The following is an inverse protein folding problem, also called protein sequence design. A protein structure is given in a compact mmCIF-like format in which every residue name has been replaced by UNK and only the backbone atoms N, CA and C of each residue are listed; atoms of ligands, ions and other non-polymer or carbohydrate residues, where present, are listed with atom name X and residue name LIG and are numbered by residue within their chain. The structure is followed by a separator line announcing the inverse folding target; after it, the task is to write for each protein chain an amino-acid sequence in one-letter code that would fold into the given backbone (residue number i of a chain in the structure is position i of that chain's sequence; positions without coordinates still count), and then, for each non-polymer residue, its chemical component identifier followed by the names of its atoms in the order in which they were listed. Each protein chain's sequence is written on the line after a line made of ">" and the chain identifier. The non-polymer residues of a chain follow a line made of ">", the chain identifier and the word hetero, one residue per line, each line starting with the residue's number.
data_IF_398156550720
#
_entry.id   IF_398156550720
#
_cell.length_a   1.000
_cell.length_b   1.000
_cell.length_c   1.000
_cell.angle_alpha   90.00
_cell.angle_beta   90.00
_cell.angle_gamma   90.00
#
_symmetry.space_group_name_H-M   'P 1'
#
loop_
_entity.id
_entity.type
_entity.pdbx_description
1 polymer ?
#
# COMPACT_ATOMS: atom_id res chain seq x y z
N UNK A 1 44.42 15.90 -2.71
CA UNK A 1 43.61 15.24 -2.57
C UNK A 1 43.35 13.65 -1.64
N UNK A 2 44.34 13.89 -0.93
CA UNK A 2 44.67 12.57 0.12
C UNK A 2 43.77 12.98 1.26
N UNK A 3 43.63 14.53 1.51
CA UNK A 3 42.93 14.78 2.53
C UNK A 3 41.27 14.45 2.73
N UNK A 4 40.88 14.84 1.86
CA UNK A 4 39.58 15.02 1.15
C UNK A 4 39.27 13.71 1.11
N UNK A 5 39.80 12.60 1.01
CA UNK A 5 39.92 11.01 1.11
C UNK A 5 39.25 10.72 2.63
N UNK A 6 40.33 11.29 3.09
CA UNK A 6 40.29 10.71 4.52
C UNK A 6 39.32 10.97 5.41
N UNK A 7 38.72 12.81 4.86
CA UNK A 7 37.68 13.15 6.08
C UNK A 7 36.33 12.36 5.05
N UNK A 8 36.19 11.82 4.05
CA UNK A 8 35.14 11.38 3.87
C UNK A 8 34.91 9.82 3.67
N UNK A 9 36.10 9.10 3.91
CA UNK A 9 36.16 7.95 4.40
C UNK A 9 35.46 8.09 6.19
N UNK A 10 35.79 9.06 7.16
CA UNK A 10 35.66 9.46 8.18
C UNK A 10 34.18 9.57 8.05
N UNK A 11 33.69 10.12 7.52
CA UNK A 11 32.01 10.82 7.90
C UNK A 11 31.69 9.39 7.08
N UNK A 12 32.20 8.66 6.26
CA UNK A 12 30.71 7.39 5.57
C UNK A 12 30.95 6.15 6.79
N UNK A 13 32.03 6.86 7.97
CA UNK A 13 32.16 5.79 8.98
C UNK A 13 31.07 5.85 9.87
N UNK A 14 31.07 7.21 10.34
CA UNK A 14 30.26 8.37 11.38
C UNK A 14 28.88 7.96 10.92
N UNK A 15 28.22 7.93 9.44
CA UNK A 15 27.30 7.56 9.38
C UNK A 15 26.94 6.50 8.96
N UNK A 16 27.53 5.19 8.80
CA UNK A 16 27.77 3.89 8.87
C UNK A 16 27.42 3.31 10.36
N UNK A 17 28.04 3.88 11.41
CA UNK A 17 27.92 3.70 12.72
C UNK A 17 26.70 4.03 13.05
N UNK A 18 26.29 5.33 12.98
CA UNK A 18 24.52 5.85 13.05
C UNK A 18 23.63 5.09 12.60
N UNK A 19 23.52 4.61 11.45
CA UNK A 19 22.89 3.98 10.72
C UNK A 19 22.80 2.28 11.29
N UNK A 20 23.67 1.92 11.69
CA UNK A 20 24.10 0.26 12.68
C UNK A 20 23.15 0.34 13.98
N UNK A 21 23.74 1.68 14.47
CA UNK A 21 23.36 1.99 16.01
C UNK A 21 21.92 2.32 16.13
N UNK A 22 21.35 2.81 15.20
CA UNK A 22 19.70 3.04 15.08
C UNK A 22 18.70 1.77 14.79
N UNK A 23 19.49 0.98 14.06
CA UNK A 23 18.91 -0.03 13.55
C UNK A 23 19.20 -1.67 14.70
N UNK A 24 19.95 -1.63 15.60
CA UNK A 24 20.36 -2.26 16.95
C UNK A 24 19.15 -1.54 17.85
N UNK A 25 19.01 -0.19 18.13
CA UNK A 25 18.32 0.71 18.89
C UNK A 25 16.77 0.67 18.82
N UNK A 26 16.77 0.46 17.39
CA UNK A 26 14.97 0.68 16.92
C UNK A 26 14.09 -0.37 16.47
N UNK A 27 15.49 -1.50 16.08
CA UNK A 27 14.90 -2.82 15.68
C UNK A 27 14.42 -3.04 14.26
N UNK A 28 13.47 -3.36 13.51
CA UNK A 28 13.28 -4.07 12.57
C UNK A 28 11.51 -2.67 11.87
N UNK A 29 11.76 -1.89 10.81
CA UNK A 29 10.51 -0.99 10.85
C UNK A 29 9.92 -1.54 9.68
N UNK A 30 8.70 -1.93 9.54
CA UNK A 30 7.92 -1.90 8.85
C UNK A 30 7.78 -0.41 7.60
N UNK A 31 8.01 -1.20 6.55
CA UNK A 31 8.11 0.64 5.41
C UNK A 31 6.71 0.68 5.22
N UNK A 32 6.42 1.66 5.22
CA UNK A 32 4.72 2.25 5.55
C UNK A 32 4.83 2.17 3.27
N UNK A 33 3.97 2.27 3.10
CA UNK A 33 2.96 2.91 1.25
C UNK A 33 1.83 3.43 1.34
N UNK A 34 2.51 4.77 0.62
CA UNK A 34 1.45 5.51 0.40
C UNK A 34 -0.09 5.50 -0.54
N UNK A 35 -0.95 5.72 0.26
CA UNK A 35 -2.36 5.14 -0.61
C UNK A 35 -3.54 6.48 -0.46
N UNK A 36 -4.74 6.59 -0.78
CA UNK A 36 -5.79 7.50 -0.76
C UNK A 36 -7.12 6.89 -0.25
N UNK A 37 -7.17 7.95 0.95
CA UNK A 37 -8.59 7.61 1.77
C UNK A 37 -9.65 8.90 1.39
N UNK A 38 -10.75 9.27 0.59
CA UNK A 38 -11.80 10.23 0.75
C UNK A 38 -10.83 11.81 0.40
N UNK A 39 -9.93 11.56 -1.26
CA UNK A 39 -9.23 12.34 -1.50
C UNK A 39 -7.83 12.73 -0.76
N UNK A 40 -7.37 12.40 0.54
CA UNK A 40 -6.66 12.11 1.57
C UNK A 40 -5.15 11.54 1.24
N UNK A 41 -4.35 11.97 1.05
CA UNK A 41 -2.91 10.56 0.86
C UNK A 41 -2.79 10.45 2.74
N UNK A 42 -2.57 9.01 2.59
CA UNK A 42 -2.54 7.94 3.56
C UNK A 42 -1.57 7.03 3.45
N UNK A 43 -0.76 6.62 4.99
CA UNK A 43 0.42 5.78 4.70
C UNK A 43 -0.25 4.38 5.72
N UNK A 44 -0.24 3.22 4.93
CA UNK A 44 -0.35 2.18 5.45
C UNK A 44 0.55 0.74 5.47
N UNK A 45 0.56 -0.36 6.35
CA UNK A 45 1.38 -1.55 5.97
C UNK A 45 0.52 -3.03 5.66
N UNK A 46 1.46 -3.72 5.00
CA UNK A 46 0.84 -4.96 4.24
C UNK A 46 1.72 -6.51 5.16
N UNK A 47 1.06 -6.02 6.14
CA UNK A 47 2.23 -7.34 7.31
C UNK A 47 1.46 -8.88 6.60
N UNK A 48 0.17 -9.26 6.36
CA UNK A 48 -0.09 -10.33 5.74
C UNK A 48 -1.19 -10.52 4.68
N UNK A 49 -1.43 -11.39 3.80
CA UNK A 49 -1.77 -11.55 2.49
C UNK A 49 -2.26 -13.00 2.48
N UNK A 50 -3.53 -13.17 1.99
CA UNK A 50 -4.05 -14.51 1.71
C UNK A 50 -4.23 -15.53 0.73
N UNK A 51 -2.84 -14.78 -0.28
CA UNK A 51 -2.47 -15.29 -1.41
C UNK A 51 -0.85 -15.33 -1.34
N UNK A 52 -0.23 -16.46 -1.97
CA UNK A 52 1.33 -16.10 -1.81
C UNK A 52 1.63 -15.62 -2.75
N UNK A 53 1.22 -15.30 -4.61
CA UNK A 53 1.27 -14.79 -5.04
C UNK A 53 1.63 -13.24 -4.90
N UNK A 54 0.03 -12.47 -4.03
CA UNK A 54 0.02 -11.11 -3.91
C UNK A 54 1.34 -11.36 -2.75
N UNK A 55 1.72 -11.80 -1.85
CA UNK A 55 2.48 -11.61 -0.54
C UNK A 55 3.77 -11.40 -1.23
N UNK A 56 3.66 -12.23 -2.21
CA UNK A 56 5.18 -12.56 -2.68
C UNK A 56 5.71 -10.69 -3.52
N UNK A 57 4.66 -10.56 -4.69
CA UNK A 57 4.53 -8.89 -4.93
C UNK A 57 4.37 -8.03 -4.23
N UNK A 58 4.13 -8.09 -2.81
CA UNK A 58 3.91 -6.49 -2.10
C UNK A 58 5.57 -6.95 -1.05
N UNK A 59 6.20 -7.92 -1.04
CA UNK A 59 7.17 -8.48 -0.55
C UNK A 59 8.23 -7.99 -1.67
N UNK A 60 8.50 -7.71 -2.20
CA UNK A 60 9.53 -7.42 -3.71
C UNK A 60 9.01 -5.99 -3.59
N UNK A 61 7.64 -5.29 -3.45
CA UNK A 61 7.44 -4.13 -3.46
C UNK A 61 8.06 -3.11 -2.59
N UNK A 62 8.25 -3.58 -1.39
CA UNK A 62 8.38 -2.69 -0.01
C UNK A 62 10.01 -3.44 0.73
N UNK A 63 10.76 -4.61 -0.15
CA UNK A 63 11.85 -5.09 0.52
C UNK A 63 11.83 -5.44 1.58
N UNK A 64 10.32 -5.93 2.43
CA UNK A 64 9.79 -6.46 3.13
C UNK A 64 8.65 -7.72 3.71
N UNK A 65 9.37 -8.84 4.25
CA UNK A 65 8.25 -10.06 4.53
C UNK A 65 6.78 -9.70 4.35
N UNK A 66 5.81 -9.99 3.13
CA UNK A 66 4.18 -10.08 3.40
C UNK A 66 4.14 -11.79 4.35
N UNK A 67 3.19 -11.98 4.96
CA UNK A 67 3.51 -13.54 5.43
C UNK A 67 1.87 -13.97 4.75
N UNK A 68 1.91 -15.33 4.26
CA UNK A 68 1.27 -16.23 3.83
C UNK A 68 -0.03 -16.44 4.74
N UNK A 69 -1.33 -16.24 4.74
CA UNK A 69 -2.24 -16.38 5.85
C UNK A 69 -3.61 -16.89 5.33
N UNK A 70 -3.34 -18.05 4.42
CA UNK A 70 -4.67 -18.72 3.79
C UNK A 70 -5.90 -18.01 4.59
N UNK A 71 -5.96 -18.44 5.33
CA UNK A 71 -7.57 -18.72 5.99
C UNK A 71 -7.80 -17.14 6.08
N UNK A 72 -7.30 -15.98 5.79
CA UNK A 72 -8.07 -14.79 5.86
C UNK A 72 -8.56 -14.53 4.53
N UNK A 73 -8.51 -15.29 3.61
CA UNK A 73 -9.60 -15.19 2.69
C UNK A 73 -10.78 -16.37 2.84
N UNK A 74 -10.79 -16.77 4.25
CA UNK A 74 -11.94 -17.28 4.68
C UNK A 74 -12.92 -15.62 5.57
N UNK A 75 -12.68 -15.04 6.18
CA UNK A 75 -12.94 -14.34 6.56
C UNK A 75 -14.88 -13.83 6.34
N UNK A 76 -15.40 -13.59 6.68
CA UNK A 76 -16.92 -13.06 6.49
C UNK A 76 -16.82 -12.03 5.66
N UNK A 77 -17.58 -11.63 4.21
CA UNK A 77 -17.55 -10.59 3.66
C UNK A 77 -18.07 -9.39 4.38
N UNK A 78 -18.62 -9.07 5.37
CA UNK A 78 -19.05 -7.97 6.01
C UNK A 78 -18.52 -7.95 6.96
N UNK A 79 -17.27 -8.49 7.49
CA UNK A 79 -16.11 -8.27 8.23
C UNK A 79 -14.66 -7.29 7.14
N UNK A 80 -15.30 -7.61 6.27
CA UNK A 80 -14.24 -6.89 5.17
C UNK A 80 -14.34 -5.25 4.78
N UNK A 81 -13.37 -4.65 4.53
CA UNK A 81 -13.48 -3.27 3.54
C UNK A 81 -12.73 -3.80 2.48
N UNK A 82 -13.10 -2.20 1.59
CA UNK A 82 -12.08 -2.56 0.18
C UNK A 82 -10.93 -1.49 0.52
N UNK A 83 -10.24 -2.26 -0.34
CA UNK A 83 -8.77 -1.55 -1.20
C UNK A 83 -9.25 -2.06 -2.78
N UNK A 84 -8.56 -0.80 -3.60
CA UNK A 84 -8.95 -0.90 -5.12
C UNK A 84 -7.72 -0.63 -5.63
N UNK A 85 -7.05 -1.46 -6.72
CA UNK A 85 -5.21 -1.60 -7.14
C UNK A 85 -5.51 -0.95 -8.46
N UNK A 86 -5.04 -0.69 -9.32
CA UNK A 86 -4.85 -0.53 -10.57
C UNK A 86 -4.23 -1.25 -11.11
N UNK A 87 -4.59 -1.75 -12.27
CA UNK A 87 -3.27 -2.41 -13.26
C UNK A 87 -2.70 -1.66 -14.40
N UNK A 88 -3.24 -0.51 -14.36
CA UNK A 88 -2.97 -0.01 -15.76
C UNK A 88 -3.45 1.73 -15.42
N UNK A 89 -3.10 2.40 -16.74
CA UNK A 89 -3.36 4.02 -16.58
C UNK A 89 -2.47 5.22 -15.82
N UNK A 90 -2.70 5.89 -15.19
CA UNK A 90 -1.56 6.83 -13.80
C UNK A 90 -0.38 6.18 -13.69
N UNK A 91 0.65 6.60 -14.24
CA UNK A 91 1.91 5.70 -13.67
C UNK A 91 2.25 5.88 -12.26
N UNK A 92 2.49 5.56 -11.08
CA UNK A 92 2.60 5.67 -10.05
C UNK A 92 3.37 4.57 -9.11
N UNK A 93 3.56 4.75 -7.83
CA UNK A 93 3.85 4.05 -7.10
C UNK A 93 2.98 2.56 -6.32
N UNK A 94 2.22 2.42 -6.91
CA UNK A 94 1.38 1.02 -6.66
C UNK A 94 1.52 -0.02 -6.98
N UNK A 95 1.03 -1.36 -6.33
CA UNK A 95 1.70 -2.56 -7.29
C UNK A 95 2.09 -3.24 -8.05
N UNK A 96 1.63 -2.72 -8.89
CA UNK A 96 1.51 -2.65 -10.70
C UNK A 96 2.22 -1.36 -11.66
N UNK A 97 3.12 -0.72 -10.42
CA UNK A 97 3.36 0.88 -11.27
C UNK A 97 2.86 1.12 -11.77
N UNK A 98 1.69 1.48 -11.18
CA UNK A 98 0.59 2.31 -11.51
C UNK A 98 0.53 3.20 -10.37
N UNK A 99 -1.22 3.85 -10.03
CA UNK A 99 -1.32 5.01 -9.16
C UNK A 99 -1.69 3.86 -7.90
N UNK A 100 -1.45 5.02 -6.25
CA UNK A 100 -1.82 4.05 -5.17
C UNK A 100 -3.14 3.50 -5.18
N UNK A 101 -3.33 2.72 -4.22
CA UNK A 101 -3.87 2.29 -3.61
C UNK A 101 -5.18 3.29 -2.76
N UNK A 102 -6.76 2.82 -3.38
CA UNK A 102 -7.47 3.67 -2.61
C UNK A 102 -8.26 2.88 -1.98
N UNK A 103 -8.60 3.57 -0.80
CA UNK A 103 -9.29 2.77 0.25
C UNK A 103 -10.82 3.47 0.58
N UNK A 104 -11.56 2.56 1.09
CA UNK A 104 -12.74 3.04 1.61
C UNK A 104 -12.94 2.72 3.16
N UNK A 105 -13.66 3.45 3.62
CA UNK A 105 -14.16 3.17 5.20
C UNK A 105 -13.37 3.85 6.12
N UNK A 106 -12.89 5.31 6.28
CA UNK A 106 -11.05 5.79 7.48
C UNK A 106 -11.73 4.97 8.61
N UNK A 107 -10.72 4.98 9.41
CA UNK A 107 -11.08 4.66 10.92
C UNK A 107 -11.88 5.83 11.49
N UNK A 108 -12.62 5.00 12.33
CA UNK A 108 -13.66 6.32 13.06
C UNK A 108 -14.93 6.10 12.43
N UNK A 109 -15.14 5.44 10.77
CA UNK A 109 -16.47 4.87 10.66
C UNK A 109 -17.51 3.51 10.46
N UNK A 110 -18.57 3.96 10.32
CA UNK A 110 -18.86 2.35 10.01
C UNK A 110 -18.12 1.46 8.77
N UNK A 111 -17.69 0.30 8.88
CA UNK A 111 -17.44 -0.35 8.05
C UNK A 111 -16.07 -0.18 7.65
N UNK A 112 -15.13 0.57 8.59
CA UNK A 112 -13.51 0.02 8.82
C UNK A 112 -13.34 -0.98 9.37
N UNK A 113 -11.75 -1.76 8.42
CA UNK A 113 -11.35 -3.19 8.65
C UNK A 113 -10.19 -2.92 8.04
N UNK A 114 -9.11 -3.63 9.25
CA UNK A 114 -7.84 -3.67 7.90
C UNK A 114 -7.59 -4.66 7.47
N UNK A 115 -8.41 -5.47 7.53
CA UNK A 115 -8.26 -7.04 6.52
C UNK A 115 -9.55 -6.26 5.59
N UNK A 116 -8.69 -6.06 4.13
CA UNK A 116 -9.15 -5.91 2.58
C UNK A 116 -9.51 -6.63 2.06
N UNK A 117 -10.64 -6.47 1.31
CA UNK A 117 -10.93 -7.29 0.08
C UNK A 117 -10.01 -6.90 -1.52
N UNK A 118 -9.30 -7.72 -2.10
CA UNK A 118 -8.91 -6.68 -3.38
C UNK A 118 -9.73 -6.54 -4.47
N UNK A 119 -9.68 -5.73 -4.96
CA UNK A 119 -10.38 -4.89 -6.27
C UNK A 119 -9.13 -4.68 -6.51
N UNK A 120 -9.04 -5.56 -8.12
CA UNK A 120 -7.89 -4.80 -9.49
C UNK A 120 -8.56 -4.25 -10.13
N UNK A 121 -8.59 -2.68 -10.65
CA UNK A 121 -8.88 -2.11 -11.66
C UNK A 121 -8.10 -1.75 -12.91
N UNK A 122 -9.06 -1.86 -13.68
CA UNK A 122 -8.15 -1.29 -15.32
C UNK A 122 -8.88 -0.84 -16.29
N UNK A 123 -8.73 0.12 -16.44
CA UNK A 123 -8.98 1.17 -17.49
C UNK A 123 -9.33 0.63 -18.68
N UNK A 124 -10.68 0.94 -18.98
CA UNK A 124 -11.16 0.27 -20.08
C UNK A 124 -10.31 1.71 -21.63
N UNK A 125 -10.25 2.17 -21.40
CA UNK A 125 -9.21 3.48 -22.13
C UNK A 125 -8.09 4.04 -21.56
N UNK A 126 -6.53 3.78 -21.82
CA UNK A 126 -5.55 4.22 -21.06
C UNK A 126 -5.81 5.86 -21.11
N UNK A 127 -6.08 6.41 -22.27
CA UNK A 127 -6.41 7.13 -22.84
C UNK A 127 -7.01 8.78 -21.75
N UNK A 128 -8.37 8.23 -20.78
CA UNK A 128 -9.45 8.44 -20.16
C UNK A 128 -8.80 8.50 -18.68
N UNK A 129 -7.81 7.66 -18.76
CA UNK A 129 -7.01 7.32 -17.13
C UNK A 129 -6.74 8.41 -16.23
N UNK A 130 -7.10 8.77 -15.04
CA UNK A 130 -6.92 10.01 -14.16
C UNK A 130 -6.88 9.58 -12.90
N UNK A 131 -5.75 10.23 -12.16
CA UNK A 131 -5.76 9.77 -10.77
C UNK A 131 -6.81 10.00 -9.85
N UNK A 132 -7.22 8.89 -9.30
CA UNK A 132 -8.58 8.40 -8.18
C UNK A 132 -8.02 8.38 -7.20
N UNK A 133 -8.62 9.00 -6.00
CA UNK A 133 -8.19 9.39 -4.82
C UNK A 133 -9.55 9.60 -3.82
N UNK A 134 -10.27 8.78 -3.76
CA UNK A 134 -11.99 8.01 -3.33
C UNK A 134 -12.47 7.28 -3.85
N UNK A 135 -12.94 6.13 -2.99
CA UNK A 135 -13.86 4.94 -3.23
C UNK A 135 -15.14 5.66 -4.11
N UNK A 136 -15.47 7.22 -3.26
CA UNK A 136 -16.49 7.03 -4.02
C UNK A 136 -16.45 7.87 -5.54
N UNK A 137 -15.06 8.19 -6.06
CA UNK A 137 -14.88 8.08 -7.26
C UNK A 137 -14.42 7.30 -7.98
N UNK A 138 -13.97 6.47 -7.33
CA UNK A 138 -13.47 4.54 -8.19
C UNK A 138 -15.10 4.65 -8.38
N UNK A 139 -16.26 4.21 -8.02
CA UNK A 139 -17.65 3.73 -7.73
C UNK A 139 -18.10 4.42 -8.85
N UNK A 140 -17.92 5.92 -8.93
CA UNK A 140 -18.38 6.51 -9.88
C UNK A 140 -17.97 6.64 -11.63
N UNK A 141 -16.52 6.15 -11.54
CA UNK A 141 -15.56 5.37 -12.77
C UNK A 141 -16.16 4.21 -13.22
N UNK A 142 -16.25 3.39 -12.12
CA UNK A 142 -17.42 2.15 -12.61
C UNK A 142 -18.87 2.09 -12.72
N UNK A 143 -19.40 2.99 -12.03
CA UNK A 143 -20.79 2.79 -12.54
C UNK A 143 -20.89 3.84 -14.22
N UNK A 144 -20.15 4.80 -14.77
CA UNK A 144 -19.71 5.15 -15.85
C UNK A 144 -19.15 4.26 -16.90
N UNK A 145 -18.64 3.26 -16.66
CA UNK A 145 -18.16 2.31 -17.38
C UNK A 145 -16.74 2.36 -17.72
N UNK A 146 -16.12 3.14 -17.27
CA UNK A 146 -14.65 3.27 -17.75
C UNK A 146 -13.79 2.76 -17.48
N UNK A 147 -13.91 2.08 -15.86
CA UNK A 147 -13.38 0.92 -15.79
C UNK A 147 -13.74 -0.57 -15.44
N UNK A 148 -13.11 -1.78 -15.76
CA UNK A 148 -13.47 -3.34 -15.11
C UNK A 148 -12.57 -3.30 -13.83
N UNK A 149 -13.54 -4.40 -12.59
CA UNK A 149 -13.31 -4.41 -11.77
C UNK A 149 -13.32 -6.39 -11.69
N UNK A 150 -12.32 -6.68 -11.29
CA UNK A 150 -12.14 -8.11 -11.03
C UNK A 150 -11.56 -8.11 -9.54
N UNK A 151 -12.51 -9.41 -8.97
CA UNK A 151 -12.29 -9.38 -7.63
C UNK A 151 -11.76 -10.99 -7.48
N UNK A 152 -10.14 -11.04 -7.33
CA UNK A 152 -9.89 -12.67 -7.24
C UNK A 152 -10.39 -13.51 -5.84
N UNK A 153 -10.79 -12.72 -4.87
CA UNK A 153 -11.12 -13.43 -3.19
C UNK A 153 -9.85 -13.45 -2.27
N UNK A 154 -8.94 -12.36 -2.71
CA UNK A 154 -7.62 -11.98 -1.87
C UNK A 154 -8.25 -11.32 -1.15
N UNK A 155 -7.54 -11.67 0.24
CA UNK A 155 -7.81 -10.50 1.23
C UNK A 155 -6.51 -10.35 2.00
N UNK A 156 -6.64 -9.47 2.27
CA UNK A 156 -4.88 -8.44 2.55
C UNK A 156 -5.31 -7.56 4.13
N UNK A 157 -3.74 -7.73 4.74
CA UNK A 157 -4.47 -7.02 6.18
C UNK A 157 -3.58 -6.50 6.02
N UNK A 158 -4.32 -4.73 5.89
CA UNK A 158 -3.28 -3.17 5.74
C UNK A 158 -4.19 -2.66 6.55
N UNK A 159 -3.46 -2.49 7.57
CA UNK A 159 -3.70 -1.75 8.96
C UNK A 159 -3.17 -0.13 8.65
N UNK A 160 -4.19 0.73 8.49
CA UNK A 160 -3.63 2.31 8.46
C UNK A 160 -2.73 2.50 9.31
N UNK A 161 -1.92 3.63 9.38
CA UNK A 161 -0.68 4.71 10.05
C UNK A 161 -1.24 6.09 10.14
N UNK A 162 -1.60 6.40 9.14
CA UNK A 162 -2.02 7.73 8.74
C UNK A 162 -3.40 7.54 8.43
N UNK A 163 -4.39 8.90 8.97
CA UNK A 163 -5.92 9.09 7.83
C UNK A 163 -6.27 9.93 8.47
N UNK A 164 -8.01 10.15 7.71
CA UNK A 164 -7.77 11.99 8.20
C UNK A 164 -8.46 11.97 9.71
N UNK A 165 -8.29 13.12 10.30
CA UNK A 165 -8.03 13.30 11.88
C UNK A 165 -7.27 12.50 12.57
N UNK A 166 -6.42 11.94 12.39
CA UNK A 166 -5.59 10.82 12.85
C UNK A 166 -4.25 10.06 12.48
N UNK A 167 -3.61 9.39 13.68
CA UNK A 167 -2.26 9.13 12.96
C UNK A 167 -1.78 8.28 14.43
N UNK A 168 -0.57 7.08 14.15
CA UNK A 168 0.00 6.09 14.80
C UNK A 168 1.28 6.40 15.12
#
# INVERSE_FOLDING_TARGET
>A
MKRNLVVTALVAVIIAGFVLGARFLFGTVVPPVDGYIEGQRIRFIHPEASDPKVAQLLTKMKGSPVLVVPELAKAPKETLANVYVFKNGVKGNGPFEFQADVFDNPPGTKGYSPLRSLNLLTWKSETAARELRSADEVRKAIAAGELSVEQPGVVINMPLLTWPGGNR
#
